data_IF_251208579406
#
_entry.id   IF_251208579406
#
_cell.length_a   1.000
_cell.length_b   1.000
_cell.length_c   1.000
_cell.angle_alpha   90.00
_cell.angle_beta   90.00
_cell.angle_gamma   90.00
#
_symmetry.space_group_name_H-M   'P 1'
#
loop_
_entity.id
_entity.type
_entity.pdbx_description
1 polymer ?
#
# COMPACT_ATOMS: atom_id res chain seq x y z
N UNK A 1 -25.12 -18.03 50.09
CA UNK A 1 -26.10 -17.44 49.20
C UNK A 1 -24.60 -16.21 47.95
N UNK A 2 -23.90 -15.33 48.52
CA UNK A 2 -23.13 -14.74 48.52
C UNK A 2 -21.92 -15.18 47.36
N UNK A 3 -21.38 -16.50 47.94
CA UNK A 3 -20.44 -17.45 47.45
C UNK A 3 -20.73 -18.09 45.91
N UNK A 4 -22.45 -18.13 45.72
CA UNK A 4 -22.85 -19.05 44.49
C UNK A 4 -22.85 -17.61 43.74
N UNK A 5 -22.79 -15.94 43.61
CA UNK A 5 -22.53 -15.64 42.95
C UNK A 5 -21.63 -14.89 42.62
N UNK A 6 -20.63 -14.97 43.36
CA UNK A 6 -19.17 -14.91 42.78
C UNK A 6 -18.27 -16.15 41.62
N UNK A 7 -19.16 -17.28 42.17
CA UNK A 7 -18.45 -18.70 41.24
C UNK A 7 -19.09 -18.19 40.01
N UNK A 8 -20.87 -18.02 39.78
CA UNK A 8 -21.00 -17.22 38.58
C UNK A 8 -20.84 -16.14 37.70
N UNK A 9 -19.96 -15.28 38.37
CA UNK A 9 -19.19 -14.48 37.86
C UNK A 9 -17.87 -15.01 37.61
N UNK A 10 -17.10 -15.48 37.59
CA UNK A 10 -15.73 -15.80 37.42
C UNK A 10 -15.35 -17.34 36.40
N UNK A 11 -17.00 -18.10 36.08
CA UNK A 11 -17.29 -18.77 34.99
C UNK A 11 -17.41 -18.06 33.53
N UNK A 12 -18.15 -17.11 33.84
CA UNK A 12 -18.59 -16.09 32.40
C UNK A 12 -16.94 -15.24 32.05
N UNK A 13 -16.30 -15.08 32.95
CA UNK A 13 -14.98 -14.02 32.29
C UNK A 13 -13.79 -15.43 31.28
N UNK A 14 -13.63 -16.42 31.58
CA UNK A 14 -12.90 -16.84 30.36
C UNK A 14 -13.89 -17.08 28.90
N UNK A 15 -15.50 -16.71 28.56
CA UNK A 15 -15.38 -16.66 27.86
C UNK A 15 -15.36 -15.89 26.80
N UNK A 16 -15.20 -14.19 27.34
CA UNK A 16 -14.89 -13.28 26.74
C UNK A 16 -13.46 -13.21 26.31
N UNK A 17 -12.65 -14.18 26.73
CA UNK A 17 -11.01 -14.27 26.27
C UNK A 17 -10.95 -14.90 24.41
N UNK A 18 -11.81 -15.80 24.47
CA UNK A 18 -12.22 -16.97 23.82
C UNK A 18 -13.15 -15.96 22.27
N UNK A 19 -13.90 -15.18 22.82
CA UNK A 19 -14.19 -14.16 21.72
C UNK A 19 -13.35 -13.13 20.64
N UNK A 20 -12.10 -13.16 21.41
CA UNK A 20 -11.22 -11.99 20.52
C UNK A 20 -10.38 -13.25 19.84
N UNK A 21 -10.91 -13.60 18.88
CA UNK A 21 -10.14 -14.60 17.69
C UNK A 21 -9.61 -13.33 16.85
N UNK A 22 -8.41 -12.84 16.13
CA UNK A 22 -8.00 -12.29 15.78
C UNK A 22 -8.32 -12.87 13.94
N UNK A 23 -9.49 -11.92 13.39
CA UNK A 23 -9.43 -12.21 12.20
C UNK A 23 -8.50 -12.12 11.23
N UNK A 24 -8.07 -12.87 9.88
CA UNK A 24 -7.18 -12.19 9.36
C UNK A 24 -7.76 -10.82 8.77
N UNK A 25 -6.69 -9.46 8.45
CA UNK A 25 -7.02 -8.45 7.87
C UNK A 25 -6.57 -8.36 6.61
N UNK A 26 -6.80 -7.83 5.49
CA UNK A 26 -6.74 -8.05 4.12
C UNK A 26 -6.39 -6.76 3.74
N UNK A 27 -5.78 -6.52 2.69
CA UNK A 27 -5.55 -5.50 2.00
C UNK A 27 -5.02 -5.58 0.67
N UNK A 28 -5.40 -4.62 -0.32
CA UNK A 28 -5.03 -4.39 -1.89
C UNK A 28 -4.05 -4.08 -1.25
N UNK A 29 -2.83 -3.72 -2.34
CA UNK A 29 -1.54 -3.25 -2.57
C UNK A 29 -1.00 -2.26 -4.16
N UNK A 30 -0.85 -1.14 -3.76
CA UNK A 30 -0.25 -0.34 -4.90
C UNK A 30 1.58 -0.24 -4.52
N UNK A 31 2.19 -0.57 -5.85
CA UNK A 31 3.36 -0.19 -6.09
C UNK A 31 2.91 1.34 -6.60
N UNK A 32 4.27 2.26 -5.85
CA UNK A 32 4.37 3.24 -6.44
C UNK A 32 5.74 3.94 -7.07
N UNK A 33 6.18 4.06 -7.89
CA UNK A 33 7.27 4.47 -8.01
C UNK A 33 6.86 6.24 -8.65
N UNK A 34 8.36 6.74 -8.49
CA UNK A 34 8.33 8.16 -8.82
C UNK A 34 9.25 8.18 -10.09
N UNK A 35 8.50 9.15 -11.27
CA UNK A 35 9.59 10.01 -11.86
C UNK A 35 9.64 11.07 -12.66
N UNK A 36 11.10 11.95 -13.05
CA UNK A 36 10.36 13.35 -12.81
C UNK A 36 11.73 14.17 -12.54
N UNK A 37 11.65 15.16 -12.34
CA UNK A 37 12.75 16.07 -12.04
C UNK A 37 11.84 17.06 -10.79
N UNK A 38 12.64 17.35 -9.49
CA UNK A 38 11.98 18.62 -8.62
C UNK A 38 12.28 19.72 -9.07
N UNK A 39 13.29 20.09 -10.13
CA UNK A 39 13.25 21.45 -10.30
C UNK A 39 12.55 22.23 -11.85
N UNK A 40 11.71 21.30 -12.60
CA UNK A 40 11.40 21.98 -13.84
C UNK A 40 9.77 21.23 -14.01
N UNK A 41 9.74 20.52 -13.64
CA UNK A 41 8.03 19.93 -14.17
C UNK A 41 6.97 19.18 -12.94
N UNK A 42 7.44 19.04 -11.43
CA UNK A 42 7.38 18.13 -10.87
C UNK A 42 7.58 16.50 -11.04
N UNK A 43 7.02 15.93 -10.13
CA UNK A 43 7.14 14.41 -9.97
C UNK A 43 5.61 13.76 -10.74
N UNK A 44 5.91 13.32 -11.44
CA UNK A 44 5.04 12.21 -11.62
C UNK A 44 4.78 10.87 -10.63
N UNK A 45 3.91 10.32 -11.18
CA UNK A 45 3.87 9.07 -10.43
C UNK A 45 3.21 7.53 -10.89
N UNK A 46 3.94 6.87 -11.00
CA UNK A 46 3.49 5.62 -11.54
C UNK A 46 2.92 4.31 -10.54
N UNK A 47 1.34 4.40 -10.98
CA UNK A 47 1.35 3.11 -9.71
C UNK A 47 0.65 1.55 -10.20
N UNK A 48 1.18 0.55 -10.07
CA UNK A 48 0.81 -0.46 -9.89
C UNK A 48 -0.20 -1.20 -9.28
N UNK A 49 -1.56 -1.39 -9.55
CA UNK A 49 -2.82 -1.67 -8.82
C UNK A 49 -2.81 -3.69 -8.72
N UNK A 50 -1.31 -3.44 -9.43
CA UNK A 50 -1.75 -5.61 -9.84
C UNK A 50 -2.63 -5.91 -11.35
N UNK A 51 -3.44 -5.10 -11.70
CA UNK A 51 -3.80 -5.41 -13.14
C UNK A 51 -3.13 -4.38 -14.09
N UNK A 52 -2.38 -3.21 -13.70
CA UNK A 52 -1.81 -2.52 -14.76
C UNK A 52 -0.91 -1.25 -14.18
N UNK A 53 -0.20 -1.21 -14.84
CA UNK A 53 1.22 -0.08 -14.44
C UNK A 53 0.91 1.52 -15.28
N UNK A 54 0.08 2.43 -14.59
CA UNK A 54 -0.01 3.60 -15.31
C UNK A 54 0.17 5.04 -14.34
N UNK A 55 0.20 5.37 -15.21
CA UNK A 55 0.36 6.64 -14.40
C UNK A 55 -0.60 7.36 -13.52
N UNK A 56 -0.44 8.07 -12.57
CA UNK A 56 -1.80 8.91 -11.74
C UNK A 56 -2.35 9.58 -13.04
N UNK A 57 -3.79 9.61 -12.67
CA UNK A 57 -4.13 10.58 -13.56
C UNK A 57 -5.65 11.20 -12.67
N UNK A 58 -5.65 12.51 -13.04
CA UNK A 58 -6.81 13.42 -12.74
C UNK A 58 -8.25 12.92 -12.93
N UNK A 59 -9.06 13.92 -12.50
CA UNK A 59 -10.31 13.31 -13.13
C UNK A 59 -11.02 13.38 -14.53
N UNK A 60 -10.00 14.56 -15.57
CA UNK A 60 -9.88 14.78 -16.74
C UNK A 60 -9.30 13.90 -17.34
N UNK A 61 -8.23 13.15 -17.15
CA UNK A 61 -7.18 11.93 -17.59
C UNK A 61 -5.98 12.68 -17.92
N UNK A 62 -5.81 13.67 -17.27
CA UNK A 62 -4.46 14.21 -17.24
C UNK A 62 -3.65 13.79 -16.60
N UNK A 63 -2.20 13.49 -16.21
CA UNK A 63 -1.21 12.53 -15.68
C UNK A 63 -0.64 14.10 -14.71
N UNK A 64 -1.23 13.13 -13.16
CA UNK A 64 -0.79 14.39 -12.00
C UNK A 64 0.34 14.90 -11.95
N UNK A 65 0.79 15.98 -11.43
CA UNK A 65 2.22 16.65 -10.98
C UNK A 65 1.83 16.45 -9.63
N UNK A 66 3.19 16.38 -8.58
CA UNK A 66 3.36 16.58 -7.61
C UNK A 66 4.36 17.70 -7.47
N UNK A 67 4.68 18.49 -6.28
CA UNK A 67 5.48 19.36 -6.14
C UNK A 67 6.38 18.70 -5.90
N UNK A 68 6.47 17.44 -4.66
CA UNK A 68 7.50 16.60 -3.95
C UNK A 68 6.45 15.62 -3.57
N UNK A 69 7.52 14.37 -3.42
CA UNK A 69 7.19 13.53 -2.87
C UNK A 69 6.29 13.05 -1.78
N UNK A 70 6.74 13.64 -0.68
CA UNK A 70 5.20 13.99 0.56
C UNK A 70 4.25 14.66 -0.30
N UNK A 71 4.03 15.52 -0.91
CA UNK A 71 2.84 15.60 -1.46
C UNK A 71 2.14 14.60 -1.89
N UNK A 72 2.50 13.52 -3.17
CA UNK A 72 2.27 12.52 -3.56
C UNK A 72 1.81 11.50 -2.56
N UNK A 73 2.94 11.53 -1.53
CA UNK A 73 1.97 10.33 -0.33
C UNK A 73 0.91 11.18 0.32
N UNK A 74 0.80 12.13 0.97
CA UNK A 74 -0.34 12.59 1.17
C UNK A 74 -1.60 12.64 0.33
N UNK A 75 -1.69 13.03 -1.11
CA UNK A 75 -2.61 12.59 -1.85
C UNK A 75 -3.28 10.96 -1.61
N UNK A 76 -2.16 10.05 -1.43
CA UNK A 76 -2.73 8.86 -1.71
C UNK A 76 -3.45 8.42 -0.17
N UNK A 77 -2.69 8.79 0.56
CA UNK A 77 -3.10 8.75 2.05
C UNK A 77 -4.68 9.45 1.98
N UNK A 78 -5.08 10.51 1.70
CA UNK A 78 -6.55 11.19 1.33
C UNK A 78 -7.52 10.17 0.77
N UNK A 79 -7.14 9.38 -0.27
CA UNK A 79 -7.71 8.40 -0.84
C UNK A 79 -8.29 7.08 -0.26
N UNK A 80 -6.93 6.78 1.04
CA UNK A 80 -7.12 5.60 1.92
C UNK A 80 -6.10 4.56 1.71
N UNK A 81 -5.38 5.13 0.95
CA UNK A 81 -3.60 3.95 1.09
C UNK A 81 -2.53 4.65 2.20
N UNK A 82 -2.49 3.95 2.76
CA UNK A 82 -1.09 3.72 4.00
C UNK A 82 0.07 2.90 3.15
N UNK A 83 1.03 3.90 3.92
CA UNK A 83 2.36 3.33 3.58
C UNK A 83 2.78 2.19 4.30
N UNK A 84 3.19 0.65 3.57
CA UNK A 84 3.27 -0.03 4.44
C UNK A 84 4.83 -0.26 4.25
N UNK A 85 5.50 -0.38 3.04
CA UNK A 85 7.05 -0.40 3.11
C UNK A 85 7.59 0.44 1.88
N UNK A 86 8.79 1.11 1.91
CA UNK A 86 9.58 1.59 1.42
C UNK A 86 10.75 1.18 0.65
N UNK A 87 11.46 1.22 -0.84
CA UNK A 87 12.32 0.65 -1.21
C UNK A 87 13.33 1.49 -1.97
N UNK A 88 14.54 0.72 -2.57
CA UNK A 88 14.82 1.41 -3.50
C UNK A 88 15.41 0.41 -4.41
N UNK A 89 15.70 0.26 -5.28
CA UNK A 89 16.70 -0.44 -6.64
C UNK A 89 17.33 0.41 -6.94
N UNK A 90 19.14 0.00 -7.11
CA UNK A 90 19.67 0.47 -7.89
C UNK A 90 20.35 -0.17 -9.26
N UNK A 91 20.59 0.01 -10.19
CA UNK A 91 20.70 -0.59 -11.37
C UNK A 91 21.86 0.15 -12.15
N UNK A 92 23.25 -1.06 -12.43
CA UNK A 92 24.34 -0.14 -12.65
C UNK A 92 24.67 -1.00 -14.06
N UNK A 93 25.21 -0.35 -14.97
CA UNK A 93 25.66 -0.51 -15.98
C UNK A 93 27.29 -0.15 -16.14
N UNK A 94 28.48 -0.76 -16.64
CA UNK A 94 29.87 -0.52 -16.86
C UNK A 94 30.27 -0.45 -18.21
N UNK A 95 30.41 0.55 -18.91
CA UNK A 95 31.04 0.61 -20.69
C UNK A 95 32.41 0.97 -20.83
N UNK A 96 32.70 0.36 -20.97
CA UNK A 96 34.28 1.14 -21.23
C UNK A 96 35.41 1.87 -20.10
N UNK A 97 35.30 1.29 -18.92
CA UNK A 97 35.66 2.34 -17.75
C UNK A 97 34.68 3.09 -17.25
N UNK A 98 33.47 3.46 -18.06
CA UNK A 98 32.40 4.63 -17.52
C UNK A 98 31.22 3.83 -16.83
N UNK A 99 30.90 4.37 -15.75
CA UNK A 99 29.88 3.63 -15.04
C UNK A 99 29.03 4.69 -14.81
N UNK A 100 27.75 3.80 -15.45
CA UNK A 100 26.24 4.40 -15.04
C UNK A 100 25.34 3.91 -14.03
N UNK A 101 24.91 4.76 -13.28
CA UNK A 101 23.84 3.89 -12.45
C UNK A 101 22.53 4.41 -12.00
N UNK A 102 21.43 3.87 -12.17
CA UNK A 102 20.09 4.37 -11.56
C UNK A 102 19.20 3.72 -10.85
N UNK A 103 19.18 4.69 -9.88
CA UNK A 103 18.07 4.02 -8.75
C UNK A 103 16.32 4.52 -8.99
N UNK A 104 15.61 3.67 -8.75
CA UNK A 104 14.46 3.79 -8.87
C UNK A 104 13.83 3.53 -7.45
N UNK A 105 12.97 4.64 -6.35
CA UNK A 105 12.50 4.23 -5.58
C UNK A 105 11.33 4.03 -5.44
N UNK A 106 10.71 3.21 -4.96
CA UNK A 106 9.16 2.97 -5.07
C UNK A 106 8.77 2.51 -3.57
N UNK A 107 7.43 3.11 -3.56
CA UNK A 107 6.75 2.71 -2.09
C UNK A 107 5.48 1.75 -2.54
N UNK A 108 5.38 0.80 -1.61
CA UNK A 108 4.43 0.18 -1.30
C UNK A 108 3.19 0.37 -0.36
N UNK A 109 2.22 0.74 -1.15
CA UNK A 109 1.14 1.26 -0.54
C UNK A 109 -0.02 0.21 0.04
N UNK A 110 -0.44 -0.08 1.18
CA UNK A 110 -1.49 -0.86 1.09
C UNK A 110 -2.81 0.32 1.78
N UNK A 111 -4.45 -0.62 1.32
CA UNK A 111 -5.10 0.22 1.62
C UNK A 111 -6.37 -1.55 2.38
N UNK A 112 -6.94 -1.32 3.16
CA UNK A 112 -7.74 -2.05 4.41
C UNK A 112 -9.37 -2.38 3.27
N UNK A 113 -9.55 -4.00 3.15
CA UNK A 113 -10.38 -4.20 2.20
C UNK A 113 -11.08 -5.72 3.20
N UNK A 114 -12.37 -5.95 2.04
CA UNK A 114 -12.74 -7.06 2.42
C UNK A 114 -12.03 -7.98 1.78
N UNK A 115 -11.91 -9.60 2.23
CA UNK A 115 -11.85 -11.09 1.28
C UNK A 115 -12.31 -10.63 0.26
N UNK A 116 -13.43 -10.55 0.10
CA UNK A 116 -14.23 -10.87 -1.38
C UNK A 116 -13.10 -10.03 -2.71
N UNK A 117 -13.30 -8.32 -2.04
CA UNK A 117 -12.28 -7.98 -3.17
C UNK A 117 -10.53 -7.86 -3.32
N UNK A 118 -10.16 -8.67 -1.77
CA UNK A 118 -9.00 -8.93 -2.03
C UNK A 118 -8.67 -10.29 -3.03
N UNK A 119 -9.87 -11.04 -3.43
CA UNK A 119 -9.62 -12.24 -4.20
C UNK A 119 -10.04 -11.95 -5.59
N UNK A 120 -11.07 -10.84 -5.49
CA UNK A 120 -11.15 -9.68 -7.17
C UNK A 120 -9.70 -9.20 -7.42
N UNK A 121 -8.73 -8.61 -6.90
CA UNK A 121 -7.69 -8.17 -6.82
C UNK A 121 -7.22 -8.96 -7.54
N UNK A 122 -6.64 -10.19 -6.72
CA UNK A 122 -5.85 -11.52 -7.30
C UNK A 122 -6.12 -12.02 -8.59
N UNK A 123 -7.47 -11.87 -8.53
CA UNK A 123 -7.74 -12.71 -9.88
C UNK A 123 -7.57 -11.93 -11.43
N UNK A 124 -8.00 -10.46 -11.14
CA UNK A 124 -7.96 -9.32 -11.98
C UNK A 124 -6.20 -9.45 -12.57
N UNK A 125 -5.06 -9.70 -11.52
CA UNK A 125 -3.67 -9.62 -11.54
C UNK A 125 -2.98 -10.87 -12.10
N UNK A 126 -3.58 -11.77 -12.47
CA UNK A 126 -3.24 -13.15 -12.84
C UNK A 126 -3.88 -13.22 -14.39
N UNK A 127 -2.46 -13.74 -15.16
CA UNK A 127 -2.60 -13.33 -16.65
C UNK A 127 -2.84 -14.57 -16.95
N UNK A 128 -4.03 -14.58 -17.89
CA UNK A 128 -4.08 -16.10 -18.84
C UNK A 128 -4.10 -15.96 -20.17
#
# INVERSE_FOLDING_TARGET
>A
MKKALLLLTLVCLPLFVSAQTTEKQYYIYNIVTFSGSLKNEGFKVDLDDGKTIEKLKDSNGEKMKFNTPAAALMYLYSLGWELYVNGATTEGAMYGGIGASSTTSYWIMRKPCTKEDFEKAVEYGIRK
#
